data_IF_167926028494
#
_entry.id   IF_167926028494
#
_cell.length_a   1.000
_cell.length_b   1.000
_cell.length_c   1.000
_cell.angle_alpha   90.00
_cell.angle_beta   90.00
_cell.angle_gamma   90.00
#
_symmetry.space_group_name_H-M   'P 1'
#
loop_
_entity.id
_entity.type
_entity.pdbx_description
1 polymer ?
#
# COMPACT_ATOMS: atom_id res chain seq x y z
N UNK A 1 -5.50 -5.76 -8.37
CA UNK A 1 -5.18 -5.16 -9.92
C UNK A 1 -4.75 -5.67 -10.53
N UNK A 2 -4.29 -6.61 -11.60
CA UNK A 2 -4.04 -7.12 -12.20
C UNK A 2 -2.70 -6.46 -13.71
N UNK A 3 -1.87 -6.58 -13.08
CA UNK A 3 -0.58 -6.62 -14.06
C UNK A 3 -0.35 -7.57 -14.90
N UNK A 4 -1.22 -7.27 -16.02
CA UNK A 4 -0.96 -8.45 -16.92
C UNK A 4 0.32 -8.53 -17.57
N UNK A 5 0.82 -9.38 -17.33
CA UNK A 5 2.47 -9.75 -17.72
C UNK A 5 3.36 -8.71 -17.25
N UNK A 6 3.26 -7.81 -16.49
CA UNK A 6 4.61 -6.60 -16.03
C UNK A 6 4.81 -7.45 -14.87
N UNK A 7 6.61 -6.99 -15.00
CA UNK A 7 7.41 -7.52 -13.78
C UNK A 7 8.23 -6.85 -13.48
N UNK A 8 8.14 -6.09 -12.20
CA UNK A 8 9.46 -5.45 -11.69
C UNK A 8 10.12 -5.86 -10.78
N UNK A 9 11.58 -5.85 -11.48
CA UNK A 9 12.72 -6.55 -10.83
C UNK A 9 13.77 -5.39 -9.79
N UNK A 10 13.59 -5.53 -8.48
CA UNK A 10 14.45 -4.69 -7.89
C UNK A 10 15.56 -5.65 -7.92
N UNK A 11 16.94 -4.90 -7.87
CA UNK A 11 18.18 -5.54 -7.45
C UNK A 11 17.97 -6.56 -5.79
N UNK A 12 18.54 -7.76 -5.91
CA UNK A 12 18.65 -8.74 -4.34
C UNK A 12 19.44 -7.37 -3.19
N UNK A 13 19.10 -6.61 -2.62
CA UNK A 13 19.87 -5.92 -1.52
C UNK A 13 20.27 -7.24 -0.40
N UNK A 14 21.26 -7.31 -0.62
CA UNK A 14 22.05 -8.47 0.79
C UNK A 14 21.69 -8.25 2.11
N UNK A 15 21.36 -8.69 3.08
CA UNK A 15 21.22 -8.52 4.41
C UNK A 15 22.20 -7.98 5.81
N UNK A 16 23.67 -7.40 4.85
CA UNK A 16 24.48 -6.57 5.31
C UNK A 16 24.32 -5.22 5.28
N UNK A 17 23.91 -4.37 6.42
CA UNK A 17 23.95 -3.23 5.96
C UNK A 17 24.79 -1.91 5.44
N UNK A 18 25.12 -2.17 4.50
CA UNK A 18 25.65 -1.86 3.17
C UNK A 18 24.34 -1.16 2.53
N UNK A 19 24.19 0.16 2.45
CA UNK A 19 23.25 0.50 0.89
C UNK A 19 23.82 0.15 -0.39
N UNK A 20 23.44 -0.78 -0.90
CA UNK A 20 24.39 -1.06 -2.37
C UNK A 20 23.57 -0.58 -3.55
N UNK A 21 23.76 0.14 -4.25
CA UNK A 21 22.89 0.97 -5.46
C UNK A 21 22.93 0.26 -6.34
N UNK A 22 21.56 0.18 -7.04
CA UNK A 22 21.34 -0.44 -7.64
C UNK A 22 20.78 -0.01 -9.05
N UNK A 23 19.71 -0.43 -9.30
CA UNK A 23 18.89 -0.28 -10.58
C UNK A 23 17.48 -0.64 -11.26
N UNK A 24 16.26 -0.08 -11.17
CA UNK A 24 15.05 -0.14 -11.28
C UNK A 24 15.47 -0.96 -12.29
N UNK A 25 14.76 -2.07 -12.65
CA UNK A 25 14.22 -2.83 -13.96
C UNK A 25 13.19 -3.03 -14.22
N UNK A 26 12.09 -2.57 -15.36
CA UNK A 26 10.69 -2.80 -15.93
C UNK A 26 10.88 -3.42 -17.05
N UNK A 27 10.02 -4.94 -16.86
CA UNK A 27 9.82 -5.49 -18.24
C UNK A 27 8.59 -5.79 -18.39
N UNK A 28 7.90 -6.37 -19.36
CA UNK A 28 6.50 -6.51 -20.05
C UNK A 28 7.10 -7.82 -20.48
N UNK A 29 5.93 -8.58 -19.79
CA UNK A 29 6.13 -9.90 -20.87
C UNK A 29 4.30 -10.34 -21.18
N UNK A 30 4.20 -11.47 -22.50
CA UNK A 30 3.14 -11.61 -22.54
C UNK A 30 2.96 -12.94 -21.33
N UNK A 31 1.60 -13.44 -21.54
CA UNK A 31 0.64 -14.56 -20.93
C UNK A 31 1.57 -16.09 -21.11
N UNK A 32 2.58 -15.64 -22.24
CA UNK A 32 3.32 -17.17 -22.59
C UNK A 32 4.87 -17.57 -22.14
N UNK A 33 4.72 -15.49 -21.72
CA UNK A 33 6.72 -15.25 -20.91
C UNK A 33 7.46 -14.84 -21.88
N UNK A 34 6.73 -14.37 -22.86
CA UNK A 34 7.68 -13.66 -23.83
C UNK A 34 8.01 -11.99 -23.63
N UNK A 35 9.39 -11.58 -23.79
CA UNK A 35 9.40 -10.69 -23.20
C UNK A 35 8.91 -9.45 -24.34
N UNK A 36 8.16 -8.81 -24.32
CA UNK A 36 7.88 -7.55 -25.04
C UNK A 36 8.50 -6.23 -24.75
N UNK A 37 9.27 -6.09 -23.60
CA UNK A 37 10.23 -4.95 -23.72
C UNK A 37 10.93 -4.96 -22.02
N UNK A 38 12.22 -4.32 -22.03
CA UNK A 38 12.62 -4.17 -20.97
C UNK A 38 13.39 -2.67 -20.73
N UNK A 39 12.69 -2.10 -19.77
CA UNK A 39 13.64 -0.20 -19.81
C UNK A 39 14.30 -0.17 -18.03
N UNK A 40 15.68 0.02 -18.15
CA UNK A 40 16.10 0.40 -16.75
C UNK A 40 15.99 2.10 -16.94
N UNK A 41 14.64 2.12 -15.45
CA UNK A 41 14.07 3.62 -15.47
C UNK A 41 15.21 4.44 -14.49
N UNK A 42 16.34 3.91 -13.78
CA UNK A 42 17.33 4.53 -13.38
C UNK A 42 17.74 3.77 -12.22
N UNK A 43 18.55 5.17 -11.44
CA UNK A 43 19.50 4.47 -10.35
C UNK A 43 18.51 4.09 -9.11
N UNK A 44 18.79 3.51 -8.01
CA UNK A 44 17.96 2.94 -6.81
C UNK A 44 19.18 2.61 -5.76
N UNK A 45 18.84 3.25 -4.61
CA UNK A 45 19.54 3.15 -3.19
C UNK A 45 18.62 2.83 -2.16
N UNK A 46 18.30 1.76 -1.33
CA UNK A 46 17.74 1.48 -0.17
C UNK A 46 18.04 0.31 0.87
N UNK A 47 18.03 0.41 1.77
CA UNK A 47 18.59 -0.36 2.68
C UNK A 47 17.51 -1.62 2.86
N UNK A 48 16.44 -1.24 2.11
CA UNK A 48 15.08 -2.34 2.10
C UNK A 48 14.75 -3.00 0.69
N UNK A 49 15.12 -2.36 -0.39
CA UNK A 49 15.11 -2.71 -1.66
C UNK A 49 13.70 -2.26 -2.35
N UNK A 50 13.56 -2.62 -3.39
CA UNK A 50 12.47 -2.11 -3.69
C UNK A 50 11.08 -2.80 -3.80
N UNK A 51 10.10 -2.06 -3.33
CA UNK A 51 8.56 -2.68 -2.52
C UNK A 51 7.40 -2.14 -3.51
N UNK A 52 7.66 -1.04 -4.48
CA UNK A 52 6.42 -0.81 -5.17
C UNK A 52 5.59 -1.72 -6.29
N UNK A 53 4.23 -1.92 -6.43
CA UNK A 53 3.92 -2.35 -7.62
C UNK A 53 3.76 -1.28 -8.32
N UNK A 54 4.05 -1.52 -9.92
CA UNK A 54 3.59 -1.01 -11.16
C UNK A 54 2.20 -0.35 -11.26
N UNK A 55 1.79 0.64 -10.98
CA UNK A 55 0.35 0.60 -11.59
C UNK A 55 0.07 0.98 -13.17
N UNK A 56 -1.09 0.39 -13.55
CA UNK A 56 -1.67 0.90 -14.79
C UNK A 56 -2.91 1.98 -14.93
N UNK A 57 -2.33 2.66 -16.25
CA UNK A 57 -3.31 3.96 -15.77
C UNK A 57 -3.39 4.63 -17.35
N UNK A 58 -4.32 4.40 -18.17
CA UNK A 58 -4.82 3.98 -19.80
C UNK A 58 -3.28 3.46 -19.93
N UNK A 59 -2.55 4.33 -21.52
CA UNK A 59 -1.63 3.64 -22.10
C UNK A 59 -0.13 3.93 -21.09
N UNK A 60 0.14 3.93 -19.60
CA UNK A 60 0.97 4.39 -19.35
C UNK A 60 0.95 3.29 -17.79
N UNK A 61 2.12 2.41 -17.81
CA UNK A 61 3.11 1.89 -16.60
C UNK A 61 3.63 3.01 -15.69
N UNK A 62 2.69 2.99 -14.72
CA UNK A 62 3.76 4.36 -13.15
C UNK A 62 4.12 3.82 -12.22
N UNK A 63 5.51 3.96 -11.76
CA UNK A 63 6.14 3.58 -11.06
C UNK A 63 6.21 4.52 -10.03
N UNK A 64 6.49 3.93 -8.72
CA UNK A 64 7.05 5.16 -7.62
C UNK A 64 8.56 4.71 -7.59
N UNK A 65 9.76 5.42 -7.81
CA UNK A 65 10.98 5.20 -8.28
C UNK A 65 11.46 5.99 -6.43
N UNK A 66 10.76 6.22 -5.20
CA UNK A 66 11.22 6.50 -3.95
C UNK A 66 12.31 5.84 -3.62
N UNK A 67 13.56 6.68 -3.51
CA UNK A 67 14.57 5.85 -2.36
C UNK A 67 15.44 6.66 -1.75
N UNK A 68 16.48 6.20 -1.36
CA UNK A 68 17.70 7.39 -0.37
C UNK A 68 17.75 8.19 -1.48
N UNK A 69 18.33 8.36 -2.52
CA UNK A 69 19.05 8.88 -3.57
C UNK A 69 18.09 10.25 -4.16
N UNK A 70 18.02 10.27 -5.60
CA UNK A 70 17.21 11.16 -6.30
C UNK A 70 15.61 10.29 -6.75
N UNK A 71 15.13 10.79 -5.42
CA UNK A 71 13.70 9.91 -5.98
C UNK A 71 12.85 10.85 -7.02
N UNK A 72 12.11 9.90 -7.77
CA UNK A 72 11.00 10.05 -8.65
C UNK A 72 9.48 9.36 -8.69
N UNK A 73 9.24 9.87 -9.43
CA UNK A 73 7.57 9.16 -10.13
C UNK A 73 8.08 9.12 -11.54
N UNK A 74 8.42 7.63 -12.13
CA UNK A 74 8.01 7.58 -13.82
C UNK A 74 7.01 6.97 -14.37
N UNK A 75 6.60 7.29 -15.68
CA UNK A 75 5.38 6.70 -16.22
C UNK A 75 6.55 6.32 -17.40
N UNK A 76 6.02 4.82 -18.29
CA UNK A 76 6.78 4.14 -19.11
C UNK A 76 4.99 3.74 -20.11
N UNK A 77 5.14 4.32 -21.69
CA UNK A 77 4.91 3.60 -22.66
C UNK A 77 4.37 2.19 -22.05
N UNK A 78 3.08 1.83 -21.97
CA UNK A 78 2.65 0.17 -21.60
C UNK A 78 3.34 -0.32 -22.96
N UNK A 79 2.96 -0.25 -24.24
CA UNK A 79 3.58 -0.77 -25.09
C UNK A 79 4.97 -1.38 -25.77
N UNK A 80 6.01 -0.14 -25.26
CA UNK A 80 7.25 0.04 -25.66
C UNK A 80 8.22 0.49 -24.52
N UNK A 81 7.38 0.77 -23.49
CA UNK A 81 8.26 0.60 -22.26
C UNK A 81 9.47 1.87 -22.49
N UNK A 82 8.92 2.94 -23.52
CA UNK A 82 9.65 4.36 -23.34
C UNK A 82 8.79 5.35 -22.23
N UNK A 83 9.83 6.18 -21.62
CA UNK A 83 9.55 6.84 -20.63
C UNK A 83 8.74 8.01 -21.34
N UNK A 84 7.82 8.33 -20.56
CA UNK A 84 6.32 9.32 -21.24
C UNK A 84 6.68 10.37 -19.97
N UNK A 85 7.01 10.89 -18.93
CA UNK A 85 7.26 11.57 -18.21
C UNK A 85 8.05 11.04 -17.23
N UNK A 86 8.88 11.70 -16.09
CA UNK A 86 9.32 11.57 -15.17
C UNK A 86 9.22 12.56 -14.30
N UNK A 87 8.86 13.18 -12.61
CA UNK A 87 8.63 14.42 -12.21
C UNK A 87 9.67 13.62 -10.65
N UNK A 88 10.81 14.39 -10.44
CA UNK A 88 11.70 14.82 -9.40
C UNK A 88 11.09 14.58 -7.96
N UNK A 89 10.88 14.15 -7.23
CA UNK A 89 10.85 14.31 -6.11
C UNK A 89 11.65 15.20 -4.82
N UNK A 90 10.86 15.72 -4.40
CA UNK A 90 12.08 17.05 -3.91
C UNK A 90 12.53 16.37 -2.46
N UNK A 91 11.52 15.53 -1.88
CA UNK A 91 11.69 14.63 -0.26
C UNK A 91 12.78 13.61 -0.72
N UNK A 92 13.63 13.55 -0.13
CA UNK A 92 14.72 12.19 -0.71
C UNK A 92 13.42 11.09 0.34
N UNK A 93 13.36 10.16 -0.45
CA UNK A 93 11.90 9.73 0.21
C UNK A 93 11.87 8.41 0.29
N UNK A 94 12.02 7.41 1.72
CA UNK A 94 11.78 6.20 2.06
C UNK A 94 10.25 6.01 2.12
N UNK A 95 9.88 5.96 0.72
CA UNK A 95 7.99 5.20 0.57
C UNK A 95 8.59 4.13 -0.18
N UNK A 96 7.67 3.38 0.29
CA UNK A 96 7.43 1.89 -0.43
C UNK A 96 6.26 1.26 -0.59
N UNK A 97 5.38 2.80 -0.74
CA UNK A 97 3.87 2.61 -1.01
C UNK A 97 3.62 2.33 -2.64
N UNK A 98 2.28 1.48 -3.01
CA UNK A 98 2.12 1.74 -4.49
C UNK A 98 1.16 3.06 -4.59
N UNK A 99 1.14 4.10 -5.74
CA UNK A 99 0.25 4.66 -5.67
C UNK A 99 -1.23 4.51 -6.03
N UNK A 100 -2.36 5.06 -5.60
CA UNK A 100 -3.85 5.35 -5.80
C UNK A 100 -4.18 6.12 -6.73
N UNK A 101 -5.01 5.44 -7.73
CA UNK A 101 -5.82 6.58 -8.49
C UNK A 101 -7.06 6.31 -9.17
N UNK A 102 -7.17 7.37 -8.74
CA UNK A 102 -8.79 8.02 -8.56
C UNK A 102 -9.19 8.97 -8.91
N UNK A 103 -10.27 9.28 -9.90
CA UNK A 103 -11.45 10.50 -10.00
C UNK A 103 -12.08 10.95 -8.95
N UNK A 104 -11.47 12.20 -8.87
CA UNK A 104 -12.42 12.91 -7.26
C UNK A 104 -12.41 14.19 -7.51
N UNK A 105 -13.66 14.45 -7.75
CA UNK A 105 -14.39 15.91 -8.08
C UNK A 105 -14.01 16.57 -9.70
N UNK A 106 -14.44 15.30 -10.58
CA UNK A 106 -13.87 14.98 -12.16
C UNK A 106 -12.32 15.35 -12.45
N UNK A 107 -11.81 15.21 -11.58
CA UNK A 107 -9.77 15.49 -11.53
C UNK A 107 -9.34 14.27 -11.50
N UNK A 108 -8.63 13.65 -12.34
CA UNK A 108 -7.66 12.16 -12.26
C UNK A 108 -6.63 12.61 -11.24
N UNK A 109 -6.81 11.85 -9.92
CA UNK A 109 -5.48 11.91 -8.72
C UNK A 109 -4.75 10.83 -8.98
N UNK A 110 -3.34 10.63 -9.07
CA UNK A 110 -2.28 9.70 -8.87
C UNK A 110 -1.80 10.21 -7.06
N UNK A 111 -2.63 9.51 -6.04
CA UNK A 111 -1.74 9.62 -4.91
C UNK A 111 -0.95 8.98 -4.34
N UNK A 112 0.12 9.57 -3.66
CA UNK A 112 0.72 8.46 -2.63
C UNK A 112 1.50 9.01 -1.81
N UNK A 113 1.99 8.43 -0.71
CA UNK A 113 2.77 9.02 0.45
C UNK A 113 4.35 8.81 0.05
N UNK A 114 4.86 10.41 1.04
CA UNK A 114 6.85 10.33 0.98
C UNK A 114 7.18 10.70 1.98
N UNK A 115 8.74 10.40 2.26
CA UNK A 115 9.21 10.96 3.24
C UNK A 115 8.32 12.73 3.49
N UNK A 116 7.98 12.61 5.10
CA UNK A 116 7.09 13.92 5.58
C UNK A 116 6.25 14.47 4.58
N UNK A 117 5.52 13.86 3.97
CA UNK A 117 4.63 14.04 2.68
C UNK A 117 3.56 12.89 2.00
N UNK A 118 2.13 13.68 1.94
CA UNK A 118 1.28 12.47 1.21
C UNK A 118 1.01 14.07 -0.24
N UNK A 119 1.20 13.70 -1.29
CA UNK A 119 0.66 14.54 -2.60
C UNK A 119 0.00 13.85 -3.55
N UNK A 120 -0.79 14.64 -4.87
CA UNK A 120 -1.24 14.03 -5.46
C UNK A 120 -0.95 14.41 -6.68
N UNK A 121 -0.64 13.74 -7.95
CA UNK A 121 -0.33 14.68 -9.08
C UNK A 121 -1.16 13.60 -10.39
N UNK A 122 -1.38 14.33 -11.43
CA UNK A 122 -1.74 14.38 -12.54
C UNK A 122 -0.78 13.00 -13.37
N UNK A 123 -1.53 11.75 -12.96
CA UNK A 123 -0.93 10.72 -13.65
C UNK A 123 -0.82 10.50 -15.63
N UNK A 124 -1.31 11.85 -16.04
CA UNK A 124 -1.17 11.59 -17.30
C UNK A 124 0.61 12.28 -17.72
N UNK A 125 0.90 13.49 -16.45
CA UNK A 125 2.02 14.23 -16.61
C UNK A 125 2.69 14.27 -15.80
N UNK A 126 2.56 13.62 -14.56
CA UNK A 126 3.18 13.98 -13.21
C UNK A 126 3.31 15.16 -12.42
N UNK A 127 2.48 16.20 -13.00
CA UNK A 127 2.44 17.31 -12.27
C UNK A 127 1.60 17.40 -10.94
N UNK A 128 2.13 17.77 -9.84
CA UNK A 128 1.74 17.44 -8.89
C UNK A 128 0.32 18.69 -8.26
N UNK A 129 -0.66 18.10 -8.40
CA UNK A 129 -2.24 19.11 -7.74
C UNK A 129 -1.41 19.44 -6.38
N UNK A 130 -1.69 18.88 -5.53
CA UNK A 130 -1.55 19.37 -3.92
C UNK A 130 -0.07 18.30 -3.13
N UNK A 131 -0.33 19.10 -1.64
CA UNK A 131 0.67 18.38 -0.64
C UNK A 131 0.02 18.54 0.42
N UNK A 132 0.27 17.54 1.00
CA UNK A 132 0.15 17.87 3.24
C UNK A 132 1.22 17.13 3.66
N UNK A 133 1.53 17.83 4.11
CA UNK A 133 3.16 17.83 4.74
C UNK A 133 2.92 16.40 5.75
N UNK A 134 3.74 15.80 5.91
CA UNK A 134 3.47 14.06 6.66
C UNK A 134 3.99 14.47 7.87
N UNK A 135 3.62 14.00 9.13
CA UNK A 135 4.33 13.78 10.33
C UNK A 135 5.08 12.62 10.34
N UNK A 136 5.81 11.67 9.33
CA UNK A 136 6.72 10.87 9.23
C UNK A 136 7.58 10.83 8.38
N UNK A 137 8.84 9.96 8.55
CA UNK A 137 9.75 9.66 7.36
C UNK A 137 9.70 8.51 6.58
N UNK A 138 9.31 7.70 7.00
CA UNK A 138 9.12 6.18 6.61
C UNK A 138 7.34 6.02 6.38
N UNK A 139 6.98 5.56 5.12
CA UNK A 139 5.94 5.15 4.38
C UNK A 139 5.87 3.45 4.15
N UNK A 140 5.46 2.48 4.47
CA UNK A 140 5.21 1.05 3.76
C UNK A 140 3.81 0.68 3.73
N UNK A 141 3.03 1.39 4.94
CA UNK A 141 1.43 1.16 4.35
C UNK A 141 0.98 2.11 2.68
N UNK A 142 0.06 0.74 2.31
CA UNK A 142 -0.76 1.30 0.99
C UNK A 142 -1.64 2.41 1.48
N UNK A 143 -2.26 3.49 0.95
CA UNK A 143 -3.17 4.50 1.36
C UNK A 143 -4.27 3.63 1.09
N UNK A 144 -5.99 3.83 1.62
CA UNK A 144 -6.82 3.96 1.31
C UNK A 144 -8.12 5.10 0.96
N UNK A 145 -8.97 4.73 0.37
CA UNK A 145 -10.07 5.55 0.08
C UNK A 145 -11.47 5.47 0.26
N UNK A 146 -12.27 6.23 0.76
CA UNK A 146 -13.33 5.49 1.66
C UNK A 146 -14.93 6.47 0.15
N UNK A 147 -14.25 7.03 -0.87
CA UNK A 147 -15.30 8.20 -1.38
C UNK A 147 -15.15 9.61 -0.62
N UNK A 148 -14.84 9.72 0.14
CA UNK A 148 -14.29 11.36 0.91
C UNK A 148 -12.83 11.51 0.90
N UNK A 149 -12.28 10.39 1.79
CA UNK A 149 -11.16 10.88 2.45
C UNK A 149 -10.49 9.53 1.81
N UNK A 150 -8.76 10.23 2.23
CA UNK A 150 -7.86 9.17 1.78
C UNK A 150 -7.01 8.88 3.32
N UNK A 151 -7.10 7.64 3.39
CA UNK A 151 -6.19 7.35 4.95
C UNK A 151 -5.27 6.72 4.77
N UNK A 152 -3.82 8.09 5.27
CA UNK A 152 -2.48 7.37 4.96
C UNK A 152 -2.42 7.02 6.44
N UNK A 153 -1.45 6.19 6.78
CA UNK A 153 -0.75 5.59 7.97
C UNK A 153 1.03 5.16 7.33
N UNK A 154 1.57 5.67 8.55
CA UNK A 154 2.89 5.52 8.32
C UNK A 154 3.53 5.29 9.60
N UNK A 155 5.20 5.14 10.02
CA UNK A 155 5.27 4.28 10.88
C UNK A 155 7.00 4.62 11.61
N UNK A 156 7.48 5.74 10.79
CA UNK A 156 8.59 5.70 11.53
C UNK A 156 9.44 7.16 11.03
N UNK A 157 10.18 7.87 12.01
CA UNK A 157 10.24 7.56 13.68
C UNK A 157 8.85 7.40 14.62
N UNK A 158 7.93 7.77 14.15
CA UNK A 158 6.41 7.93 15.07
C UNK A 158 5.55 7.60 14.18
N UNK A 159 4.45 6.88 14.91
CA UNK A 159 3.59 5.83 13.93
C UNK A 159 2.33 7.06 14.05
N UNK A 160 1.79 7.43 12.44
CA UNK A 160 0.63 8.32 12.53
C UNK A 160 -0.23 7.62 11.46
N UNK A 161 -1.95 7.76 11.62
CA UNK A 161 -2.61 8.11 10.56
C UNK A 161 -2.93 8.96 10.32
N UNK A 162 -3.23 9.73 9.47
CA UNK A 162 -4.14 11.11 8.49
C UNK A 162 -5.16 10.56 7.86
N UNK A 163 -6.52 10.78 7.84
CA UNK A 163 -7.87 11.06 7.12
C UNK A 163 -7.70 12.34 6.35
N UNK A 164 -7.56 12.64 4.68
CA UNK A 164 -7.11 13.95 3.63
C UNK A 164 -8.12 13.97 3.24
N UNK A 165 -8.88 15.47 3.24
CA UNK A 165 -9.84 15.42 2.23
C UNK A 165 -9.05 15.74 1.13
N UNK A 166 -8.66 14.76 -0.19
CA UNK A 166 -8.27 14.63 -1.46
C UNK A 166 -9.19 16.58 -2.10
N UNK A 167 -7.51 16.94 -2.69
CA UNK A 167 -8.31 18.06 -3.71
C UNK A 167 -7.59 19.41 -3.19
N UNK A 168 -8.04 20.77 -3.60
CA UNK A 168 -7.15 21.56 -3.54
C UNK A 168 -5.85 21.87 -4.28
N UNK A 169 -4.85 22.91 -4.59
CA UNK A 169 -3.48 23.34 -5.13
C UNK A 169 -2.48 23.67 -3.66
N UNK A 170 -1.61 23.31 -4.23
CA UNK A 170 0.02 23.72 -3.84
C UNK A 170 -0.19 22.62 -2.46
N UNK A 171 0.09 23.54 -1.12
CA UNK A 171 0.53 22.75 0.18
C UNK A 171 -1.03 23.03 1.11
N UNK A 172 -1.72 21.84 1.12
CA UNK A 172 -3.07 22.19 1.59
C UNK A 172 -3.05 21.32 3.08
N UNK A 173 -2.05 21.22 3.70
CA UNK A 173 -2.09 20.91 5.39
C UNK A 173 -2.86 21.31 6.00
N UNK A 174 -2.62 22.86 6.29
CA UNK A 174 -3.38 23.54 7.40
C UNK A 174 -5.59 23.32 6.85
N UNK A 175 -5.69 22.80 5.84
CA UNK A 175 -6.96 23.00 5.25
C UNK A 175 -7.47 21.14 5.19
N UNK A 176 -6.99 20.66 4.78
CA UNK A 176 -7.45 19.32 4.20
C UNK A 176 -7.16 18.05 5.17
N UNK A 177 -6.68 18.67 6.15
CA UNK A 177 -6.51 16.97 7.04
C UNK A 177 -7.92 17.30 8.07
N UNK A 178 -8.50 16.38 7.72
CA UNK A 178 -9.79 16.05 8.69
C UNK A 178 -9.48 15.85 9.81
N UNK A 179 -8.81 14.66 10.42
CA UNK A 179 -8.13 14.57 11.40
C UNK A 179 -6.91 13.53 11.45
N UNK A 180 -6.35 13.40 12.67
CA UNK A 180 -5.08 12.33 12.66
C UNK A 180 -5.02 11.74 13.96
N UNK A 181 -4.37 10.51 14.15
CA UNK A 181 -4.12 9.98 15.52
C UNK A 181 -2.46 8.94 15.41
N UNK A 182 -2.17 9.31 16.50
CA UNK A 182 -0.84 8.27 16.85
C UNK A 182 -1.35 7.34 17.53
N UNK A 183 -2.20 6.66 18.20
CA UNK A 183 -2.87 5.79 18.43
C UNK A 183 -3.39 4.62 17.68
N UNK A 184 -2.92 3.67 17.86
CA UNK A 184 -3.51 2.23 17.07
C UNK A 184 -3.47 2.50 15.67
N UNK A 185 -2.43 3.52 14.86
CA UNK A 185 -1.57 3.36 14.08
C UNK A 185 -0.93 2.40 13.74
N UNK A 186 -0.73 1.78 12.08
CA UNK A 186 -0.08 0.47 11.15
C UNK A 186 1.49 1.55 11.03
N UNK A 187 2.52 0.65 11.00
CA UNK A 187 3.63 0.60 10.06
C UNK A 187 3.84 0.06 8.47
N UNK A 188 3.61 -1.92 8.75
CA UNK A 188 3.58 -2.31 7.62
C UNK A 188 2.07 -2.47 6.93
N UNK A 189 1.54 -3.20 8.02
CA UNK A 189 0.32 -3.39 7.50
C UNK A 189 -0.43 -2.11 7.00
N UNK A 190 -1.22 -2.67 5.43
CA UNK A 190 -2.12 -1.72 5.20
C UNK A 190 -2.95 -1.32 5.81
N UNK A 191 -4.08 -0.18 6.01
CA UNK A 191 -5.44 -0.31 6.44
C UNK A 191 -6.40 -0.21 5.51
N UNK A 192 -7.58 -1.32 5.97
CA UNK A 192 -8.81 -1.32 5.33
C UNK A 192 -9.71 -0.61 5.42
N UNK A 193 -10.62 -0.16 4.51
CA UNK A 193 -12.26 0.32 4.74
C UNK A 193 -13.57 -0.88 4.73
N UNK A 194 -14.29 -0.55 5.43
CA UNK A 194 -15.65 -1.45 5.81
C UNK A 194 -16.88 -1.09 5.94
N UNK A 195 -17.31 -0.70 4.88
CA UNK A 195 -18.62 0.34 5.24
C UNK A 195 -17.71 1.69 5.81
N UNK A 196 -18.72 2.33 7.07
CA UNK A 196 -17.93 3.35 7.90
C UNK A 196 -16.76 2.95 8.90
N UNK A 197 -16.23 2.04 8.71
CA UNK A 197 -15.18 1.57 9.52
C UNK A 197 -13.85 2.19 8.96
N UNK A 198 -12.63 2.25 9.52
CA UNK A 198 -11.31 2.36 9.15
C UNK A 198 -10.85 1.18 10.20
N UNK A 199 -10.23 0.48 9.79
CA UNK A 199 -9.73 -0.84 10.63
C UNK A 199 -8.32 -0.98 10.02
N UNK A 200 -7.31 -1.35 10.83
CA UNK A 200 -5.82 -1.36 11.22
C UNK A 200 -5.63 -2.47 12.23
N UNK A 201 -4.81 -2.88 11.56
CA UNK A 201 -3.54 -3.66 12.95
C UNK A 201 -1.65 -3.31 12.71
N UNK A 202 -1.49 -2.93 13.59
CA UNK A 202 -0.04 -2.57 13.86
C UNK A 202 0.80 -4.07 13.86
N UNK A 203 1.87 -3.93 13.64
CA UNK A 203 3.37 -4.80 13.56
C UNK A 203 2.66 -5.66 14.60
N UNK A 204 2.83 -4.98 16.17
CA UNK A 204 2.84 -5.76 17.25
C UNK A 204 1.85 -6.46 17.52
N UNK A 205 0.22 -6.42 16.68
CA UNK A 205 -0.89 -7.66 16.59
C UNK A 205 -1.79 -6.45 17.30
N UNK A 206 -1.87 -5.31 17.57
CA UNK A 206 -2.98 -4.29 17.92
C UNK A 206 -3.68 -4.08 16.61
N UNK A 207 -4.84 -4.54 17.07
CA UNK A 207 -5.77 -4.08 15.95
C UNK A 207 -7.18 -2.98 16.22
N UNK A 208 -7.57 -1.70 15.74
CA UNK A 208 -8.06 -0.71 15.91
C UNK A 208 -8.68 -0.89 15.12
N UNK A 209 -10.35 -0.24 15.65
CA UNK A 209 -11.32 0.14 14.81
C UNK A 209 -11.44 1.43 14.90
N UNK A 210 -11.83 2.54 13.59
CA UNK A 210 -12.28 3.91 13.85
C UNK A 210 -13.30 4.56 12.96
N UNK A 211 -14.21 5.07 13.21
CA UNK A 211 -15.02 5.89 12.30
C UNK A 211 -14.20 6.75 11.50
N UNK A 212 -14.39 6.00 10.25
CA UNK A 212 -13.54 6.73 9.10
C UNK A 212 -13.60 8.01 9.00
N UNK A 213 -14.86 8.52 9.03
CA UNK A 213 -15.37 10.09 8.79
C UNK A 213 -14.95 11.08 10.55
N UNK A 214 -14.44 10.46 10.99
CA UNK A 214 -14.29 11.41 12.86
C UNK A 214 -13.09 11.00 13.62
N UNK A 215 -12.39 10.10 12.84
CA UNK A 215 -11.04 9.51 13.79
C UNK A 215 -12.03 8.98 14.96
N UNK A 216 -13.26 8.81 15.48
CA UNK A 216 -13.37 8.49 16.96
C UNK A 216 -13.17 6.70 16.58
N UNK A 217 -12.04 6.51 17.53
CA UNK A 217 -11.61 5.05 18.35
C UNK A 217 -12.79 4.42 18.67
N UNK A 218 -13.35 3.36 18.42
CA UNK A 218 -14.24 2.46 18.51
C UNK A 218 -13.78 1.37 19.37
N UNK A 219 -12.61 0.92 18.92
CA UNK A 219 -11.64 -0.05 19.84
C UNK A 219 -10.68 -0.23 19.56
N UNK A 220 -9.79 -0.79 20.14
CA UNK A 220 -8.14 -1.27 20.08
C UNK A 220 -8.11 -2.76 20.71
N UNK A 221 -7.50 -3.54 20.45
CA UNK A 221 -7.65 -4.87 20.96
C UNK A 221 -6.49 -5.43 20.15
N UNK A 222 -5.86 -6.61 21.20
CA UNK A 222 -4.52 -7.48 20.86
C UNK A 222 -4.95 -8.80 20.17
N UNK A 223 -4.27 -9.03 18.77
CA UNK A 223 -4.74 -10.06 18.67
C UNK A 223 -3.56 -10.96 18.66
N UNK A 224 -3.11 -12.34 18.29
CA UNK A 224 -2.46 -13.44 18.22
C UNK A 224 -1.18 -13.03 17.40
N UNK A 225 0.23 -12.58 18.28
CA UNK A 225 1.44 -12.40 16.97
C UNK A 225 1.39 -11.20 15.99
N UNK A 226 2.69 -11.21 15.49
CA UNK A 226 2.97 -10.28 14.40
C UNK A 226 2.54 -9.98 13.83
N UNK A 227 2.10 -8.91 13.04
CA UNK A 227 1.66 -8.64 11.87
C UNK A 227 2.22 -8.01 10.82
N UNK A 228 2.32 -8.70 9.24
CA UNK A 228 3.01 -8.25 8.80
C UNK A 228 2.05 -8.12 7.20
N UNK A 229 1.22 -9.22 7.18
CA UNK A 229 -0.11 -9.09 5.94
C UNK A 229 -0.97 -8.12 6.47
N UNK A 230 -1.30 -7.38 5.48
CA UNK A 230 -2.53 -6.69 5.60
C UNK A 230 -3.94 -7.38 5.75
N UNK A 231 -5.02 -6.73 6.44
CA UNK A 231 -5.92 -7.33 6.69
C UNK A 231 -6.93 -7.28 4.96
N UNK A 232 -7.39 -8.12 4.96
CA UNK A 232 -8.67 -8.11 4.21
C UNK A 232 -9.95 -8.31 4.28
N UNK A 233 -10.81 -7.48 3.61
CA UNK A 233 -12.18 -7.88 3.05
C UNK A 233 -13.25 -8.76 2.56
N UNK A 234 -14.03 -9.61 2.55
CA UNK A 234 -14.95 -10.56 1.85
C UNK A 234 -15.85 -10.22 2.56
N UNK A 235 -17.47 -10.31 1.87
CA UNK A 235 -18.77 -10.70 2.58
C UNK A 235 -19.06 -10.07 4.05
N UNK A 236 -18.34 -9.22 3.78
CA UNK A 236 -18.78 -8.35 5.42
C UNK A 236 -18.12 -8.68 6.38
N UNK A 237 -16.74 -9.34 6.18
CA UNK A 237 -15.96 -9.81 7.21
C UNK A 237 -14.77 -9.80 7.02
N UNK A 238 -13.99 -9.42 8.13
CA UNK A 238 -12.49 -8.69 7.99
C UNK A 238 -11.99 -9.98 8.36
N UNK A 239 -10.27 -10.10 7.50
CA UNK A 239 -9.64 -11.20 7.95
C UNK A 239 -8.34 -10.48 7.93
N UNK A 240 -8.03 -10.49 9.54
CA UNK A 240 -6.10 -10.20 10.08
C UNK A 240 -5.59 -11.86 10.58
N UNK A 241 -4.33 -11.63 9.23
CA UNK A 241 -3.45 -13.02 9.62
C UNK A 241 -2.31 -12.37 10.27
N UNK A 242 -1.87 -13.50 10.92
CA UNK A 242 -0.81 -12.98 11.68
C UNK A 242 0.76 -13.43 11.42
N UNK A 243 1.38 -13.40 11.33
CA UNK A 243 2.98 -13.32 10.71
C UNK A 243 3.05 -15.21 11.59
N UNK A 244 2.20 -16.06 12.63
CA UNK A 244 2.20 -17.37 12.87
C UNK A 244 0.97 -18.20 12.04
N UNK A 245 0.48 -17.20 11.16
CA UNK A 245 -0.46 -18.06 10.30
C UNK A 245 -2.19 -18.14 11.08
N UNK A 246 -1.91 -17.42 12.38
CA UNK A 246 -3.45 -17.31 12.95
C UNK A 246 -4.13 -16.50 11.99
N UNK A 247 -5.50 -16.61 11.61
CA UNK A 247 -6.33 -15.74 10.82
C UNK A 247 -7.37 -16.11 12.05
N UNK A 248 -7.43 -14.02 12.02
CA UNK A 248 -8.45 -13.67 13.27
C UNK A 248 -9.49 -12.95 11.99
N UNK A 249 -10.90 -13.13 12.26
CA UNK A 249 -12.01 -13.25 11.46
C UNK A 249 -13.32 -12.12 11.91
N UNK A 250 -13.53 -11.19 12.14
CA UNK A 250 -14.55 -10.22 12.67
C UNK A 250 -15.43 -9.31 11.66
N UNK A 251 -16.61 -9.67 12.43
CA UNK A 251 -17.26 -8.60 11.45
C UNK A 251 -17.50 -7.08 12.24
N UNK A 252 -16.86 -6.20 11.00
CA UNK A 252 -16.27 -4.91 11.59
C UNK A 252 -17.94 -3.94 12.03
N UNK A 253 -17.89 -3.55 13.95
CA UNK A 253 -19.12 -2.93 14.19
C UNK A 253 -18.13 -1.99 15.40
N UNK A 254 -18.66 -1.16 15.93
CA UNK A 254 -18.55 -0.34 17.13
C UNK A 254 -17.89 -1.22 18.42
N UNK A 255 -18.18 -2.27 18.55
CA UNK A 255 -17.68 -3.34 19.28
C UNK A 255 -16.82 -4.18 18.73
N UNK A 256 -15.93 -4.84 19.59
CA UNK A 256 -14.60 -5.92 18.41
C UNK A 256 -15.39 -7.45 19.11
N UNK A 257 -15.78 -8.31 18.35
CA UNK A 257 -16.22 -9.31 18.39
C UNK A 257 -15.54 -10.58 17.46
N UNK A 258 -14.88 -11.42 17.89
CA UNK A 258 -14.27 -12.57 16.88
C UNK A 258 -15.39 -13.49 16.47
N UNK A 259 -15.85 -13.63 15.37
CA UNK A 259 -16.25 -14.58 14.32
C UNK A 259 -15.51 -15.61 14.31
N UNK A 260 -14.52 -15.21 14.42
CA UNK A 260 -13.61 -17.09 13.98
C UNK A 260 -12.21 -17.24 14.33
N UNK A 261 -11.37 -18.35 14.24
CA UNK A 261 -10.50 -18.11 14.44
C UNK A 261 -9.64 -19.43 13.64
N UNK A 262 -8.71 -19.48 12.47
CA UNK A 262 -8.07 -20.46 11.71
C UNK A 262 -6.83 -20.32 11.99
N UNK A 263 -5.97 -21.61 12.03
CA UNK A 263 -4.73 -21.77 12.16
C UNK A 263 -4.26 -22.68 11.03
N UNK A 264 -2.98 -21.89 10.19
CA UNK A 264 -2.35 -22.63 9.33
C UNK A 264 -0.93 -22.81 10.43
N UNK A 265 -0.44 -23.93 10.19
CA UNK A 265 0.75 -24.19 11.27
C UNK A 265 2.36 -23.39 10.39
N UNK A 266 2.54 -22.69 9.81
CA UNK A 266 3.20 -22.32 9.27
C UNK A 266 3.30 -20.24 9.26
N UNK A 267 4.67 -19.71 8.80
CA UNK A 267 4.76 -18.61 8.71
C UNK A 267 4.39 -18.01 7.60
N UNK A 268 3.62 -16.74 7.77
CA UNK A 268 2.93 -16.12 6.75
C UNK A 268 3.08 -14.39 6.71
N UNK A 269 3.84 -13.96 5.83
CA UNK A 269 4.12 -13.02 5.74
C UNK A 269 3.54 -11.86 4.52
N UNK A 270 2.56 -12.82 4.05
CA UNK A 270 2.38 -12.42 2.99
C UNK A 270 0.65 -11.90 2.62
N UNK A 271 0.26 -10.77 2.22
CA UNK A 271 -1.34 -10.41 2.56
C UNK A 271 -2.23 -11.59 1.85
N UNK A 272 -3.72 -11.89 2.40
CA UNK A 272 -4.43 -13.08 1.92
C UNK A 272 -5.01 -12.39 0.69
N UNK A 273 -5.31 -13.10 -0.73
CA UNK A 273 -5.96 -12.93 -1.60
C UNK A 273 -7.34 -13.42 -1.67
N UNK A 274 -8.92 -12.71 -2.32
CA UNK A 274 -9.87 -13.62 -2.10
C UNK A 274 -10.31 -13.50 -3.29
N UNK A 275 -10.93 -14.59 -4.03
CA UNK A 275 -11.58 -14.63 -5.42
C UNK A 275 -11.53 -15.71 -5.20
N UNK A 276 -13.77 -15.53 -5.96
CA UNK A 276 -14.35 -16.85 -6.15
C UNK A 276 -14.58 -17.68 -4.98
N UNK A 277 -15.00 -16.99 -4.26
CA UNK A 277 -15.47 -18.09 -3.20
C UNK A 277 -14.17 -18.58 -2.41
N UNK A 278 -12.71 -18.12 -2.83
CA UNK A 278 -12.06 -18.50 -2.67
C UNK A 278 -10.78 -17.85 -1.85
N UNK A 279 -10.01 -18.62 -0.48
CA UNK A 279 -8.90 -17.77 0.37
C UNK A 279 -7.64 -18.25 -0.60
N UNK A 280 -6.74 -18.00 -0.65
CA UNK A 280 -5.57 -17.48 -1.33
C UNK A 280 -4.74 -17.46 -0.41
N UNK A 281 -3.62 -18.17 0.43
CA UNK A 281 -2.68 -17.76 1.37
C UNK A 281 -1.39 -18.41 1.14
N UNK A 282 -0.56 -17.42 1.06
CA UNK A 282 0.86 -18.20 0.42
C UNK A 282 1.50 -17.91 2.16
N UNK A 283 2.07 -18.95 2.67
CA UNK A 283 3.24 -19.12 3.99
C UNK A 283 4.97 -19.06 3.34
N UNK A 284 5.36 -19.74 4.04
CA UNK A 284 6.80 -19.39 3.57
C UNK A 284 7.15 -20.39 2.60
N UNK A 285 6.25 -22.21 2.90
CA UNK A 285 6.53 -23.23 1.92
C UNK A 285 5.49 -23.55 1.18
N UNK A 286 4.61 -23.26 1.20
CA UNK A 286 2.77 -23.38 0.66
C UNK A 286 2.00 -22.56 -0.14
N UNK A 287 1.58 -22.75 -1.09
CA UNK A 287 0.64 -21.85 -1.13
C UNK A 287 -1.23 -22.61 -1.15
N UNK A 288 -1.90 -21.88 -0.14
CA UNK A 288 -3.29 -22.60 0.43
C UNK A 288 -3.93 -21.83 -0.92
N UNK A 289 -4.69 -22.84 -0.99
CA UNK A 289 -6.18 -22.69 -1.60
C UNK A 289 -7.41 -23.09 -0.76
N UNK A 290 -8.20 -22.28 -0.40
CA UNK A 290 -9.26 -22.95 0.68
C UNK A 290 -10.61 -22.34 0.32
N UNK A 291 -11.75 -23.01 0.04
CA UNK A 291 -13.01 -23.05 -0.42
C UNK A 291 -13.90 -23.93 -0.33
N UNK A 292 -15.21 -24.00 -0.09
CA UNK A 292 -15.77 -25.01 0.06
C UNK A 292 -15.57 -25.50 -1.33
N UNK A 293 -16.09 -27.31 -1.45
CA UNK A 293 -15.90 -27.94 -2.40
C UNK A 293 -17.38 -27.87 -2.43
N UNK A 294 -17.59 -26.61 -4.05
CA UNK A 294 -19.33 -26.97 -4.89
C UNK A 294 -18.83 -28.44 -5.58
N UNK A 295 -19.63 -29.36 -4.49
CA UNK A 295 -19.56 -30.34 -5.68
C UNK A 295 -21.50 -30.04 -6.74
#
# INVERSE_FOLDING_TARGET
MRAEGDRVIAPNVGSERLITPGKIIVAAYDLDGNEKWKTNVGDFVSAHGFNTCPVLFEDSVILNGDHDGDAYLVALDRQTGRERWRTRRENKTRSYVTPIIREIDGITQMILSGSLCIASYDPRNGKRHWIVDGPTEQFVASMVYDGKYVFATGGYPERHTLAIRPGGRGNVTDTHIAWRTTRGAAYVPSPIISGRYLLMVADSGIASCFEARTGKRHWMERLPGGHSPSPVSADGLVYFVSDRGVTTIIRPSETFAVIAKNEIAEPVSASPAISQGQIFLRTHQHLYCIGSNKN
#
